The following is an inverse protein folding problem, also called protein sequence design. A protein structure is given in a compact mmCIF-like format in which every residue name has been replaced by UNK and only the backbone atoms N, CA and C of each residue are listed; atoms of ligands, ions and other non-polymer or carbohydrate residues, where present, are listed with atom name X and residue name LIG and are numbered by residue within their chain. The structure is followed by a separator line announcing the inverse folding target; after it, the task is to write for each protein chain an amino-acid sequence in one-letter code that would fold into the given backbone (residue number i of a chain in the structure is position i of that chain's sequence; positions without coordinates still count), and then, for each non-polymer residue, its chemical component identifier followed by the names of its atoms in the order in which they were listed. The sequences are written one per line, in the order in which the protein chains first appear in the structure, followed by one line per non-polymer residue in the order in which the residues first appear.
data_IF_148119380444
#
_entry.id   IF_148119380444
#
_cell.length_a   1.000
_cell.length_b   1.000
_cell.length_c   1.000
_cell.angle_alpha   90.00
_cell.angle_beta   90.00
_cell.angle_gamma   90.00
#
_symmetry.space_group_name_H-M   'P 1'
#
loop_
_entity.id
_entity.type
_entity.pdbx_description
1 polymer ?
#
# COMPACT_ATOMS: atom_id res chain seq x y z
N UNK A 1 -1.49 23.98 -12.81
CA UNK A 1 -1.19 23.17 -11.86
C UNK A 1 -0.09 23.81 -11.72
N UNK A 2 0.29 25.08 -10.34
CA UNK A 2 1.41 24.92 -9.62
C UNK A 2 1.15 24.15 -8.79
N UNK A 3 1.78 22.91 -8.61
CA UNK A 3 2.56 21.77 -8.01
C UNK A 3 3.38 23.06 -7.39
N UNK A 4 3.74 23.26 -6.06
CA UNK A 4 4.79 24.02 -5.13
C UNK A 4 5.81 22.71 -5.22
N UNK A 5 6.93 22.88 -6.34
CA UNK A 5 8.11 21.76 -6.22
C UNK A 5 9.21 22.72 -4.83
N UNK A 6 8.44 23.76 -4.60
CA UNK A 6 9.21 23.91 -3.30
C UNK A 6 9.19 23.22 -2.14
N UNK A 7 10.48 22.86 -1.55
CA UNK A 7 10.95 21.67 -0.75
C UNK A 7 11.40 20.57 -1.03
N UNK A 8 11.25 19.91 -2.63
CA UNK A 8 11.56 19.15 -2.86
C UNK A 8 12.75 19.23 -3.58
N UNK A 9 13.82 18.11 -3.45
CA UNK A 9 15.19 18.21 -3.41
C UNK A 9 15.29 17.63 -4.96
N UNK A 10 14.73 17.45 -5.99
CA UNK A 10 15.08 17.07 -6.65
C UNK A 10 13.99 16.96 -7.65
N UNK A 11 14.24 17.09 -8.82
CA UNK A 11 12.79 17.26 -10.47
C UNK A 11 12.29 16.09 -10.33
N UNK A 12 11.09 15.81 -10.63
CA UNK A 12 10.50 14.43 -11.06
C UNK A 12 10.54 13.31 -11.78
N UNK A 13 12.03 13.15 -13.01
CA UNK A 13 12.73 12.54 -13.36
C UNK A 13 13.78 12.26 -12.78
N UNK A 14 14.63 13.06 -12.34
CA UNK A 14 15.71 12.20 -11.75
C UNK A 14 15.42 11.72 -10.33
N UNK A 15 13.92 12.22 -9.44
CA UNK A 15 13.17 11.10 -8.88
C UNK A 15 13.01 9.71 -9.33
N UNK A 16 12.51 9.52 -9.94
CA UNK A 16 12.34 8.38 -10.63
C UNK A 16 13.59 7.24 -11.23
N UNK A 17 14.85 8.36 -11.61
CA UNK A 17 15.69 7.50 -11.78
C UNK A 17 16.57 6.68 -10.59
N UNK A 18 16.30 8.16 -9.71
CA UNK A 18 16.99 7.27 -8.09
C UNK A 18 16.15 6.19 -7.74
N UNK A 19 14.76 6.46 -7.49
CA UNK A 19 14.05 5.14 -7.02
C UNK A 19 14.46 4.15 -7.64
N UNK A 20 14.87 3.93 -9.50
CA UNK A 20 14.78 2.90 -10.13
C UNK A 20 16.20 2.30 -9.83
N UNK A 21 17.56 2.99 -9.29
CA UNK A 21 18.51 2.62 -9.21
C UNK A 21 18.74 1.92 -7.31
N UNK A 22 17.77 2.47 -6.87
CA UNK A 22 17.82 2.41 -5.14
C UNK A 22 17.20 0.94 -5.17
N UNK A 23 16.21 0.45 -5.77
CA UNK A 23 15.44 -0.88 -6.06
C UNK A 23 16.28 -1.65 -6.97
N UNK A 24 16.50 -1.78 -7.58
CA UNK A 24 17.06 -2.69 -8.93
C UNK A 24 18.39 -3.85 -8.55
N UNK A 25 18.78 -3.31 -6.67
CA UNK A 25 19.56 -4.36 -6.14
C UNK A 25 18.75 -5.25 -5.16
N UNK A 26 17.17 -5.18 -5.31
CA UNK A 26 16.40 -6.33 -4.59
C UNK A 26 14.82 -6.20 -5.52
N UNK A 27 15.13 -6.28 -7.16
CA UNK A 27 14.53 -6.22 -8.09
C UNK A 27 13.68 -7.42 -8.12
N UNK A 28 14.56 -8.85 -7.68
CA UNK A 28 14.17 -9.94 -7.66
C UNK A 28 13.19 -10.00 -6.52
N UNK A 29 13.15 -9.30 -5.55
CA UNK A 29 12.39 -9.76 -4.02
C UNK A 29 11.09 -8.81 -4.87
N UNK A 30 10.84 -7.81 -5.45
CA UNK A 30 9.58 -7.27 -5.97
C UNK A 30 8.49 -8.37 -6.40
N UNK A 31 7.17 -8.13 -5.24
CA UNK A 31 6.09 -9.01 -5.90
C UNK A 31 5.47 -8.36 -7.01
N UNK A 32 5.56 -7.07 -6.78
CA UNK A 32 4.09 -6.42 -7.85
C UNK A 32 4.78 -4.93 -7.21
N UNK A 33 4.25 -3.59 -8.14
CA UNK A 33 4.30 -2.04 -7.90
C UNK A 33 2.88 -2.00 -7.96
N UNK A 34 2.38 -1.04 -6.97
CA UNK A 34 0.52 -0.66 -6.75
C UNK A 34 1.32 0.85 -7.71
N UNK A 35 -0.39 1.16 -8.09
CA UNK A 35 -0.46 2.71 -8.60
C UNK A 35 -0.66 3.54 -7.51
N UNK A 36 -0.40 4.80 -7.30
CA UNK A 36 -0.81 5.57 -6.64
C UNK A 36 -1.75 6.54 -7.65
N UNK A 37 -2.42 7.45 -6.92
CA UNK A 37 -3.37 8.29 -7.61
C UNK A 37 -2.95 9.75 -8.13
N UNK A 38 -1.93 9.80 -7.95
CA UNK A 38 -0.76 11.05 -8.22
C UNK A 38 -0.13 10.22 -9.40
N UNK A 39 0.14 8.92 -9.99
CA UNK A 39 0.67 8.26 -11.37
C UNK A 39 -0.49 8.07 -11.60
N UNK A 40 -1.34 7.17 -11.32
CA UNK A 40 -2.54 6.72 -11.81
C UNK A 40 -3.35 7.88 -12.83
N UNK A 41 -3.58 9.01 -12.36
CA UNK A 41 -4.46 10.24 -12.86
C UNK A 41 -3.94 11.40 -12.75
N UNK A 42 -3.08 12.14 -11.97
CA UNK A 42 -2.42 13.01 -12.56
C UNK A 42 -1.24 12.69 -13.33
N UNK A 43 -0.09 12.08 -13.59
CA UNK A 43 0.43 11.82 -14.17
C UNK A 43 -0.35 11.66 -15.82
N UNK A 44 -0.82 11.05 -16.03
CA UNK A 44 -2.03 10.59 -17.37
C UNK A 44 -2.63 11.86 -17.73
N UNK A 45 -3.27 12.39 -16.93
CA UNK A 45 -3.81 13.95 -17.19
C UNK A 45 -2.69 14.74 -17.68
N UNK A 46 -1.30 14.67 -17.28
CA UNK A 46 -0.56 16.02 -17.57
C UNK A 46 0.37 15.20 -18.57
N UNK A 47 0.84 14.09 -18.70
CA UNK A 47 2.43 13.60 -19.36
C UNK A 47 1.51 12.31 -20.89
N UNK A 48 0.13 12.19 -20.11
CA UNK A 48 -0.07 11.04 -21.56
C UNK A 48 -0.28 9.69 -20.74
N UNK A 49 0.93 9.30 -19.74
CA UNK A 49 0.91 7.73 -19.26
C UNK A 49 1.26 7.97 -17.67
N UNK A 50 1.23 7.07 -17.35
CA UNK A 50 1.14 6.13 -16.04
C UNK A 50 2.39 5.82 -15.49
N UNK A 51 3.48 6.50 -14.77
CA UNK A 51 4.58 6.48 -14.36
C UNK A 51 4.81 5.61 -13.93
N UNK A 52 4.46 5.19 -12.75
CA UNK A 52 4.42 3.70 -11.94
C UNK A 52 4.28 2.71 -13.13
N UNK A 53 3.51 2.60 -13.81
CA UNK A 53 3.14 1.49 -14.89
C UNK A 53 4.51 1.18 -15.68
N UNK A 54 5.07 2.88 -16.50
CA UNK A 54 6.50 2.62 -17.01
C UNK A 54 7.47 2.25 -16.04
N UNK A 55 7.53 2.57 -14.75
CA UNK A 55 8.60 1.72 -13.81
C UNK A 55 8.68 0.46 -13.92
N UNK A 56 7.27 -0.31 -13.76
CA UNK A 56 7.25 -1.37 -13.31
C UNK A 56 7.68 -2.37 -14.58
N UNK A 57 7.44 -1.48 -15.93
CA UNK A 57 7.91 -1.73 -17.05
C UNK A 57 9.74 -2.14 -17.41
N UNK A 58 10.00 -1.27 -16.87
CA UNK A 58 11.36 -1.14 -17.10
C UNK A 58 12.11 -1.78 -16.29
N UNK A 59 11.65 -2.16 -15.04
CA UNK A 59 12.09 -3.26 -13.81
C UNK A 59 12.04 -4.73 -13.60
N UNK A 60 10.79 -4.74 -15.08
CA UNK A 60 10.29 -6.39 -15.10
C UNK A 60 9.49 -6.81 -13.93
N UNK A 61 8.39 -5.84 -13.37
CA UNK A 61 7.62 -5.90 -11.98
C UNK A 61 6.40 -6.12 -12.29
N UNK A 62 5.63 -6.89 -11.97
CA UNK A 62 4.14 -6.82 -12.34
C UNK A 62 3.85 -5.71 -11.45
N UNK A 63 2.53 -4.92 -12.66
CA UNK A 63 1.84 -3.85 -12.35
C UNK A 63 0.72 -3.69 -11.65
N UNK A 64 -0.08 -3.25 -10.46
CA UNK A 64 -1.39 -3.49 -10.69
C UNK A 64 -1.95 -2.07 -10.18
N UNK A 65 -2.96 -1.24 -11.20
CA UNK A 65 -3.73 -0.19 -11.57
C UNK A 65 -4.68 -0.21 -10.19
N UNK A 66 -5.74 -1.33 -10.25
CA UNK A 66 -7.02 -1.03 -9.47
C UNK A 66 -6.63 -2.28 -8.13
N UNK A 67 -7.58 -1.71 -7.18
CA UNK A 67 -7.25 -3.18 -5.59
C UNK A 67 -7.44 -3.92 -6.20
N UNK A 68 -6.67 -4.95 -5.77
CA UNK A 68 -7.02 -6.78 -5.57
C UNK A 68 -6.53 -7.46 -4.92
N UNK A 69 -6.43 -8.59 -4.65
CA UNK A 69 -5.98 -9.77 -3.92
C UNK A 69 -4.60 -10.06 -4.84
N UNK A 70 -3.99 -10.57 -4.14
CA UNK A 70 -2.53 -11.82 -4.49
C UNK A 70 -2.68 -12.86 -3.54
N UNK A 71 -1.94 -13.95 -3.81
CA UNK A 71 -2.36 -15.01 -3.33
C UNK A 71 -0.33 -15.47 -2.75
N UNK A 72 -0.18 -15.32 -1.77
CA UNK A 72 0.95 -15.32 -1.04
C UNK A 72 1.09 -17.25 -0.48
N UNK A 73 1.62 -17.86 -1.48
CA UNK A 73 1.76 -19.48 -0.85
C UNK A 73 3.29 -19.42 0.15
N UNK A 74 2.98 -20.20 1.18
CA UNK A 74 3.98 -20.50 1.84
C UNK A 74 3.74 -22.10 2.36
N UNK A 75 4.20 -22.94 2.06
CA UNK A 75 4.05 -24.86 1.77
C UNK A 75 2.82 -24.85 0.91
N UNK A 76 2.00 -25.25 2.07
CA UNK A 76 0.51 -25.83 1.76
C UNK A 76 -0.57 -24.61 1.81
N UNK A 77 0.10 -23.61 3.03
CA UNK A 77 -0.73 -22.46 3.20
C UNK A 77 -0.87 -21.57 1.85
N UNK A 78 -2.19 -20.83 1.75
CA UNK A 78 -2.58 -19.45 0.75
C UNK A 78 -3.01 -18.54 1.91
N UNK A 79 -2.43 -17.53 1.38
CA UNK A 79 -2.59 -16.65 2.54
C UNK A 79 -3.33 -15.04 1.01
N UNK A 80 -3.83 -14.96 1.43
CA UNK A 80 -4.91 -13.80 0.82
C UNK A 80 -4.26 -12.05 0.89
N UNK A 81 -3.67 -11.20 0.32
CA UNK A 81 -3.17 -10.17 0.78
C UNK A 81 -4.23 -9.43 -0.49
N UNK A 82 -4.66 -8.62 0.37
CA UNK A 82 -5.89 -7.95 -1.08
C UNK A 82 -4.95 -6.42 -0.24
N UNK A 83 -5.06 -5.42 -1.81
CA UNK A 83 -4.06 -4.56 -1.68
C UNK A 83 -4.23 -3.13 -2.49
N UNK A 84 -4.11 -2.35 -2.40
CA UNK A 84 -4.95 -0.77 -3.24
C UNK A 84 -4.04 0.29 -2.42
N UNK A 85 -4.34 1.82 -3.68
CA UNK A 85 -3.50 2.46 -3.05
C UNK A 85 -4.39 3.48 -1.91
N UNK A 86 -5.77 3.25 -2.10
CA UNK A 86 -7.04 4.05 -1.35
C UNK A 86 -7.45 5.57 -1.73
N UNK A 87 -7.98 5.92 -1.33
CA UNK A 87 -8.50 7.55 -1.80
C UNK A 87 -9.16 8.48 -0.54
N UNK A 88 -9.06 7.75 0.56
CA UNK A 88 -9.94 9.02 1.19
C UNK A 88 -8.88 9.82 2.07
N UNK A 89 -9.07 10.92 2.10
CA UNK A 89 -8.00 11.72 3.18
C UNK A 89 -8.96 11.37 4.97
N UNK A 90 -9.40 10.61 5.19
CA UNK A 90 -10.10 10.50 6.31
C UNK A 90 -9.24 10.53 7.28
N UNK A 91 -9.27 10.87 8.38
CA UNK A 91 -8.80 10.92 10.03
C UNK A 91 -9.14 9.57 10.23
N UNK A 92 -10.10 8.57 10.34
CA UNK A 92 -10.36 7.60 10.71
C UNK A 92 -9.96 6.38 9.12
N UNK A 93 -8.79 6.22 9.28
CA UNK A 93 -8.32 4.93 8.25
C UNK A 93 -8.86 3.85 7.72
N UNK A 94 -9.64 3.39 9.14
CA UNK A 94 -10.18 2.05 8.85
C UNK A 94 -11.66 1.83 7.94
N UNK A 95 -12.13 3.06 7.78
CA UNK A 95 -13.33 2.79 7.04
C UNK A 95 -13.33 2.61 5.85
N UNK A 96 -11.95 2.78 4.64
CA UNK A 96 -11.55 2.08 3.69
C UNK A 96 -11.12 0.60 4.10
N UNK A 97 -10.69 0.41 4.57
CA UNK A 97 -10.14 -0.86 4.88
C UNK A 97 -11.48 -1.42 5.40
N UNK A 98 -12.49 -1.54 6.15
CA UNK A 98 -14.05 -1.88 5.82
C UNK A 98 -14.72 -2.05 5.36
N UNK A 99 -14.67 -1.30 4.18
CA UNK A 99 -14.74 -1.20 3.07
C UNK A 99 -14.71 -2.45 1.80
N UNK A 100 -12.90 -2.21 1.73
CA UNK A 100 -12.36 -3.24 1.04
C UNK A 100 -12.35 -4.87 2.22
N UNK A 101 -12.49 -4.72 2.91
CA UNK A 101 -12.77 -6.15 3.86
C UNK A 101 -14.06 -6.50 3.19
N UNK A 102 -15.38 -5.92 3.19
CA UNK A 102 -16.86 -5.99 2.92
C UNK A 102 -16.74 -6.86 1.42
N UNK A 103 -15.79 -5.94 0.37
CA UNK A 103 -15.69 -6.56 -1.34
C UNK A 103 -15.30 -7.49 -0.99
N UNK A 104 -13.85 -8.10 -0.77
CA UNK A 104 -12.87 -9.01 -0.43
C UNK A 104 -13.20 -9.60 0.72
N UNK A 105 -14.59 -10.41 1.18
CA UNK A 105 -14.74 -10.83 2.68
C UNK A 105 -13.65 -12.25 3.07
N UNK A 106 -12.90 -12.80 2.07
CA UNK A 106 -12.00 -14.13 2.17
C UNK A 106 -10.36 -13.35 2.42
N UNK A 107 -9.77 -11.93 2.47
CA UNK A 107 -8.75 -11.75 2.50
C UNK A 107 -8.12 -11.76 3.72
N UNK A 108 -7.29 -11.79 4.19
CA UNK A 108 -6.55 -12.20 5.12
C UNK A 108 -5.58 -11.03 5.64
N UNK A 109 -5.25 -10.31 4.89
CA UNK A 109 -4.14 -9.24 4.92
C UNK A 109 -5.20 -7.74 4.12
N UNK A 110 -5.15 -6.46 4.65
CA UNK A 110 -5.74 -5.51 4.16
C UNK A 110 -5.04 -4.79 4.08
N UNK A 111 -3.94 -4.23 3.17
CA UNK A 111 -3.13 -2.77 2.93
C UNK A 111 -3.81 -2.20 2.13
N UNK A 112 -3.48 -0.57 2.67
CA UNK A 112 -3.66 0.42 2.11
C UNK A 112 -2.76 1.47 2.00
N UNK A 113 -2.59 1.98 0.99
CA UNK A 113 -1.34 3.56 1.36
C UNK A 113 -2.46 4.58 1.41
N UNK A 114 -2.12 5.37 0.39
CA UNK A 114 -2.59 7.20 0.57
C UNK A 114 -2.61 8.28 1.57
N UNK A 115 -3.06 8.13 2.91
CA UNK A 115 -3.82 8.40 4.01
C UNK A 115 -2.34 8.84 4.81
N UNK A 116 -0.65 8.11 4.55
CA UNK A 116 0.15 8.03 5.21
C UNK A 116 0.02 7.89 6.77
N UNK A 117 -0.57 7.46 6.72
CA UNK A 117 -0.65 6.72 8.61
C UNK A 117 0.01 5.23 8.39
N UNK A 118 0.65 5.08 9.35
CA UNK A 118 1.65 3.73 9.37
C UNK A 118 1.05 2.73 11.08
N UNK A 119 0.28 1.90 10.63
CA UNK A 119 0.04 0.99 11.40
C UNK A 119 -0.41 -0.55 10.66
N UNK A 120 -0.46 -1.53 11.81
CA UNK A 120 -0.96 -2.72 11.78
C UNK A 120 -1.61 -3.15 12.71
N UNK A 121 -3.31 -3.97 12.51
CA UNK A 121 -3.77 -4.35 13.69
C UNK A 121 -4.69 -5.82 13.19
N UNK A 122 -4.85 -6.25 14.21
CA UNK A 122 -5.88 -7.34 14.05
C UNK A 122 -6.95 -7.18 14.03
N UNK A 123 -7.80 -7.88 13.18
CA UNK A 123 -9.41 -7.93 13.20
C UNK A 123 -9.93 -8.85 12.84
N UNK A 124 -10.17 -9.52 14.27
CA UNK A 124 -11.11 -10.87 14.88
C UNK A 124 -12.27 -11.01 14.22
N UNK A 125 -12.67 -11.56 13.65
CA UNK A 125 -14.06 -12.50 13.07
C UNK A 125 -14.64 -13.71 13.22
N UNK A 126 -15.68 -13.94 13.39
CA UNK A 126 -16.54 -15.21 13.30
C UNK A 126 -16.81 -15.65 12.09
N UNK A 127 -15.99 -16.69 11.85
CA UNK A 127 -15.78 -17.42 10.65
C UNK A 127 -17.57 -18.83 11.10
N UNK A 128 -18.40 -18.86 10.27
CA UNK A 128 -19.82 -19.68 10.74
C UNK A 128 -19.83 -21.11 9.77
N UNK A 129 -19.58 -22.09 10.08
CA UNK A 129 -19.99 -23.26 9.03
C UNK A 129 -20.67 -24.16 9.85
N UNK A 130 -21.21 -25.07 9.07
CA UNK A 130 -22.56 -26.30 9.77
C UNK A 130 -22.03 -27.02 10.85
N UNK A 131 -20.25 -26.87 10.61
CA UNK A 131 -19.83 -28.08 11.52
C UNK A 131 -18.82 -27.28 12.78
N UNK A 132 -18.77 -25.92 12.86
CA UNK A 132 -17.70 -25.49 13.85
C UNK A 132 -17.69 -23.41 13.64
N UNK A 133 -17.61 -22.95 14.64
CA UNK A 133 -17.02 -21.81 14.64
C UNK A 133 -15.23 -21.42 14.73
N UNK A 134 -14.74 -20.62 14.05
CA UNK A 134 -13.68 -20.45 13.82
C UNK A 134 -13.36 -18.76 13.99
N UNK A 135 -12.43 -18.41 14.98
CA UNK A 135 -11.89 -17.19 15.28
C UNK A 135 -11.10 -17.17 13.80
N UNK A 136 -11.42 -15.90 12.94
CA UNK A 136 -10.69 -15.88 11.44
C UNK A 136 -10.13 -14.09 12.24
N UNK A 137 -8.74 -14.35 12.25
CA UNK A 137 -7.84 -13.56 12.47
C UNK A 137 -7.67 -12.58 11.27
N UNK A 138 -7.46 -11.36 10.89
CA UNK A 138 -7.23 -11.01 9.71
C UNK A 138 -6.46 -9.50 9.87
N UNK A 139 -6.10 -8.67 8.89
CA UNK A 139 -5.07 -7.66 9.56
C UNK A 139 -5.46 -6.29 8.57
N UNK A 140 -5.42 -4.98 9.32
CA UNK A 140 -5.42 -4.02 8.51
C UNK A 140 -4.55 -3.52 8.53
N UNK A 141 -3.92 -3.07 7.58
CA UNK A 141 -2.26 -2.40 7.54
C UNK A 141 -2.70 -0.88 6.64
N UNK A 142 -1.83 -0.04 7.16
CA UNK A 142 -1.21 1.42 6.23
C UNK A 142 -0.20 1.12 6.09
N UNK A 143 0.44 1.56 5.10
CA UNK A 143 1.74 1.63 4.66
C UNK A 143 3.26 2.15 4.80
N UNK A 144 2.11 3.56 5.78
CA UNK A 144 2.75 4.72 6.05
C UNK A 144 3.31 5.48 5.16
N UNK A 145 4.77 6.25 4.80
CA UNK A 145 5.11 7.12 4.02
C UNK A 145 6.50 7.24 4.75
N UNK A 146 7.52 7.54 3.35
CA UNK A 146 8.62 8.25 3.57
C UNK A 146 9.00 9.98 3.56
N UNK A 147 7.56 10.36 3.46
CA UNK A 147 7.37 11.83 3.38
C UNK A 147 8.41 12.76 4.59
N UNK A 148 8.98 13.05 4.58
CA UNK A 148 9.45 14.55 5.66
C UNK A 148 7.38 14.97 5.99
N UNK A 149 7.48 15.69 7.20
CA UNK A 149 6.37 16.93 7.11
C UNK A 149 6.96 17.82 6.37
N UNK A 150 5.76 17.78 4.97
CA UNK A 150 5.83 18.71 3.93
C UNK A 150 4.86 19.78 4.40
N UNK A 151 4.89 21.28 3.82
CA UNK A 151 4.51 22.19 4.06
C UNK A 151 3.13 22.11 3.68
N UNK A 152 2.62 21.76 2.72
CA UNK A 152 1.25 21.53 2.65
C UNK A 152 0.75 21.24 3.50
N UNK A 153 1.24 19.94 4.26
CA UNK A 153 0.36 19.56 5.47
C UNK A 153 0.54 20.28 6.60
N UNK A 154 1.87 20.95 6.94
CA UNK A 154 1.71 22.30 8.02
C UNK A 154 0.51 23.35 7.39
N UNK A 155 0.87 23.16 6.48
CA UNK A 155 -0.30 24.55 6.08
C UNK A 155 -1.61 24.46 6.23
N UNK A 156 -2.28 22.86 5.87
CA UNK A 156 -2.79 22.28 6.36
C UNK A 156 -3.65 21.51 7.64
N UNK A 157 -3.05 22.06 8.84
CA UNK A 157 -3.07 21.35 9.99
C UNK A 157 -2.95 19.40 9.84
N UNK A 158 -2.34 18.76 9.22
CA UNK A 158 -2.61 17.43 8.81
C UNK A 158 -1.34 17.00 10.10
N UNK A 159 -1.99 15.86 10.44
CA UNK A 159 -1.05 15.51 11.50
C UNK A 159 0.24 15.04 11.17
N UNK A 160 1.15 14.93 11.61
CA UNK A 160 2.53 14.61 11.95
C UNK A 160 2.43 12.85 11.48
N UNK A 161 2.75 12.06 10.58
CA UNK A 161 2.89 10.97 10.54
C UNK A 161 4.12 10.55 11.06
N UNK A 162 4.52 9.13 11.47
CA UNK A 162 5.38 8.84 11.70
C UNK A 162 6.35 8.50 10.06
N UNK A 163 7.41 8.96 9.68
CA UNK A 163 7.71 8.03 8.66
C UNK A 163 8.16 6.19 8.79
N UNK A 164 7.96 5.44 7.93
CA UNK A 164 8.25 4.30 7.82
C UNK A 164 7.33 3.30 7.51
N UNK A 165 7.00 1.62 7.18
CA UNK A 165 6.75 0.84 6.62
C UNK A 165 5.90 -0.16 7.89
N UNK A 166 4.97 -1.05 6.79
CA UNK A 166 4.82 -2.36 7.15
C UNK A 166 5.28 -3.65 7.33
N UNK A 167 6.20 -4.53 8.11
CA UNK A 167 6.20 -5.43 7.78
C UNK A 167 5.28 -6.68 8.20
N UNK A 168 5.31 -7.77 7.09
CA UNK A 168 4.10 -8.85 7.19
C UNK A 168 5.00 -9.94 6.89
N UNK A 169 5.18 -10.78 7.89
CA UNK A 169 5.35 -12.08 7.83
C UNK A 169 4.08 -13.10 7.87
N UNK A 170 4.32 -13.63 6.75
CA UNK A 170 3.84 -14.74 6.57
C UNK A 170 4.20 -16.47 6.61
N UNK A 171 3.54 -17.07 7.90
CA UNK A 171 3.99 -17.73 8.44
C UNK A 171 2.90 -19.69 7.53
N UNK A 172 3.20 -20.60 8.19
CA UNK A 172 2.18 -21.68 8.15
C UNK A 172 1.44 -21.91 8.74
N UNK A 173 1.03 -21.56 9.77
CA UNK A 173 0.07 -21.45 10.53
C UNK A 173 -0.99 -19.71 11.01
N UNK A 174 0.41 -18.58 10.91
CA UNK A 174 -0.04 -17.77 11.20
C UNK A 174 0.04 -16.28 10.40
N UNK A 175 -0.39 -15.34 10.98
CA UNK A 175 0.49 -14.15 9.72
C UNK A 175 0.60 -13.26 11.34
N UNK A 176 2.07 -12.50 11.08
CA UNK A 176 2.61 -11.59 12.36
C UNK A 176 2.95 -10.08 11.44
N UNK A 177 2.03 -9.34 12.00
CA UNK A 177 2.93 -7.50 11.52
C UNK A 177 3.85 -6.98 12.10
N UNK A 178 4.56 -6.10 12.05
CA UNK A 178 4.43 -4.35 13.07
C UNK A 178 4.96 -3.43 11.66
N UNK A 179 5.00 -3.02 12.56
CA UNK A 179 5.38 -1.11 12.09
C UNK A 179 7.34 -1.06 11.94
N UNK A 180 7.81 -0.17 11.47
CA UNK A 180 9.37 -0.23 11.60
C UNK A 180 9.06 1.75 11.27
#
# INVERSE_FOLDING_TARGET
YKISQRGQLMEPDEQHIRFIERIEPIVDKLLFIRGGNHDMIRSVNILGFDVSKVMADMIGVPYFRLPGYSIVRICDRKWKLVSGHGKSGAKNGDTELDKMAAVYSEGDVFFLGHNHQLYAKPLDSLRISMKEEKVHRRWYCRGGSFLKYADYARYRFYPIVRAGWVTIEFGEKEIKTWTN
#
